data_IF_823273905860
#
_entry.id   IF_823273905860
#
_cell.length_a   1.000
_cell.length_b   1.000
_cell.length_c   1.000
_cell.angle_alpha   90.00
_cell.angle_beta   90.00
_cell.angle_gamma   90.00
#
_symmetry.space_group_name_H-M   'P 1'
#
loop_
_entity.id
_entity.type
_entity.pdbx_description
1 polymer ?
#
# COMPACT_ATOMS: atom_id res chain seq x y z
N UNK A 1 -30.48 16.55 16.04
CA UNK A 1 -29.54 16.99 16.01
C UNK A 1 -28.50 16.06 17.29
N UNK A 2 -28.84 16.16 18.28
CA UNK A 2 -28.25 15.63 19.64
C UNK A 2 -27.91 14.32 19.76
N UNK A 3 -28.81 13.22 19.31
CA UNK A 3 -28.29 11.94 19.26
C UNK A 3 -27.58 11.74 17.91
N UNK A 4 -27.13 12.31 16.96
CA UNK A 4 -26.84 12.09 15.56
C UNK A 4 -25.15 12.56 15.76
N UNK A 5 -25.00 13.77 16.59
CA UNK A 5 -23.55 14.18 17.54
C UNK A 5 -23.17 13.16 18.19
N UNK A 6 -23.77 12.89 19.33
CA UNK A 6 -23.09 11.28 20.22
C UNK A 6 -22.97 10.23 19.33
N UNK A 7 -23.86 9.60 18.45
CA UNK A 7 -23.38 8.78 17.42
C UNK A 7 -22.05 8.90 17.07
N UNK A 8 -21.85 10.45 16.23
CA UNK A 8 -20.62 10.56 15.36
C UNK A 8 -19.59 10.50 16.17
N UNK A 9 -19.39 10.89 17.46
CA UNK A 9 -18.15 10.78 18.23
C UNK A 9 -18.11 9.83 18.54
N UNK A 10 -19.07 8.91 18.94
CA UNK A 10 -18.72 7.79 19.46
C UNK A 10 -17.88 6.58 18.01
N UNK A 11 -18.59 6.66 16.97
CA UNK A 11 -17.87 6.25 15.73
C UNK A 11 -16.49 7.01 15.71
N UNK A 12 -16.31 8.18 16.16
CA UNK A 12 -14.89 8.63 15.51
C UNK A 12 -13.92 8.12 16.93
N UNK A 13 -14.64 8.39 17.75
CA UNK A 13 -14.27 7.47 19.50
C UNK A 13 -13.15 6.50 18.52
N UNK A 14 -14.43 5.08 18.19
CA UNK A 14 -14.05 3.97 17.95
C UNK A 14 -12.81 3.53 16.79
N UNK A 15 -13.50 4.66 15.73
CA UNK A 15 -12.23 4.27 14.65
C UNK A 15 -10.74 4.82 14.91
N UNK A 16 -10.81 5.99 15.70
CA UNK A 16 -9.60 6.33 16.71
C UNK A 16 -8.84 5.30 17.04
N UNK A 17 -9.63 4.51 18.19
CA UNK A 17 -9.30 3.58 19.13
C UNK A 17 -8.34 2.19 18.05
N UNK A 18 -9.66 1.78 16.91
CA UNK A 18 -8.95 1.17 15.89
C UNK A 18 -7.73 0.88 15.27
N UNK A 19 -7.25 2.58 14.61
CA UNK A 19 -6.51 3.33 13.95
C UNK A 19 -5.18 2.90 15.15
N UNK A 20 -5.60 3.37 16.44
CA UNK A 20 -4.47 3.15 16.96
C UNK A 20 -3.79 2.17 17.70
N UNK A 21 -4.72 1.29 17.71
CA UNK A 21 -4.65 -0.31 17.91
C UNK A 21 -3.87 -1.01 16.66
N UNK A 22 -4.14 -0.99 15.45
CA UNK A 22 -3.65 -1.19 14.46
C UNK A 22 -2.10 -0.85 14.15
N UNK A 23 -2.01 0.51 14.34
CA UNK A 23 -0.43 1.10 14.70
C UNK A 23 0.73 0.03 15.69
N UNK A 24 -0.26 0.14 16.61
CA UNK A 24 0.65 -0.69 17.28
C UNK A 24 0.68 -2.30 17.18
N UNK A 25 -0.10 -2.73 16.65
CA UNK A 25 0.39 -4.21 16.12
C UNK A 25 1.12 -4.14 15.05
N UNK A 26 0.71 -3.26 14.28
CA UNK A 26 1.90 -3.16 13.19
C UNK A 26 3.22 -2.93 13.58
N UNK A 27 3.63 -2.06 13.82
CA UNK A 27 4.85 -1.60 14.62
C UNK A 27 5.18 -2.81 15.33
N UNK A 28 4.43 -3.62 16.34
CA UNK A 28 5.35 -4.93 17.05
C UNK A 28 5.63 -5.91 15.61
N UNK A 29 4.82 -6.19 14.93
CA UNK A 29 4.98 -7.09 13.63
C UNK A 29 6.12 -6.69 12.43
N UNK A 30 6.06 -5.01 12.33
CA UNK A 30 7.76 -4.48 11.97
C UNK A 30 8.92 -4.74 12.45
N UNK A 31 9.07 -4.25 13.71
CA UNK A 31 9.92 -4.89 14.82
C UNK A 31 10.46 -6.13 14.67
N UNK A 32 9.65 -7.13 15.19
CA UNK A 32 9.75 -8.53 14.03
C UNK A 32 10.45 -8.79 13.63
N UNK A 33 9.77 -8.20 12.21
CA UNK A 33 10.54 -8.68 10.93
C UNK A 33 11.77 -8.00 10.66
N UNK A 34 12.15 -6.62 11.30
CA UNK A 34 13.66 -6.37 11.40
C UNK A 34 14.39 -7.30 12.30
N UNK A 35 14.19 -7.87 13.57
CA UNK A 35 14.85 -9.00 13.90
C UNK A 35 15.40 -9.97 13.38
N UNK A 36 14.58 -10.84 12.70
CA UNK A 36 14.34 -11.40 11.89
C UNK A 36 15.45 -11.26 10.52
N UNK A 37 15.37 -10.32 10.24
CA UNK A 37 16.40 -9.54 8.76
C UNK A 37 17.88 -9.53 9.28
N UNK A 38 18.16 -8.89 10.31
CA UNK A 38 19.58 -9.47 11.09
C UNK A 38 20.15 -10.11 11.30
N UNK A 39 19.06 -11.29 11.51
CA UNK A 39 19.36 -12.36 12.15
C UNK A 39 19.95 -13.34 10.61
N UNK A 40 19.43 -13.08 9.47
CA UNK A 40 19.33 -13.59 8.42
C UNK A 40 21.23 -13.19 8.23
N UNK A 41 21.09 -12.00 8.61
CA UNK A 41 22.67 -11.24 8.30
C UNK A 41 23.79 -11.65 8.18
N UNK A 42 23.46 -12.02 10.19
CA UNK A 42 24.53 -12.61 11.15
C UNK A 42 24.98 -13.80 10.57
N UNK A 43 24.19 -15.00 9.48
CA UNK A 43 24.77 -16.06 9.10
C UNK A 43 26.46 -15.95 8.73
N UNK A 44 27.12 -16.66 9.21
CA UNK A 44 28.95 -16.29 8.45
C UNK A 44 28.78 -16.47 7.14
N UNK A 45 29.64 -16.14 6.56
CA UNK A 45 29.27 -16.51 5.33
C UNK A 45 30.02 -17.41 4.78
N UNK A 46 29.45 -18.39 3.92
CA UNK A 46 30.21 -19.64 3.90
C UNK A 46 31.42 -19.22 3.25
N UNK A 47 32.44 -19.80 3.65
CA UNK A 47 33.75 -19.74 3.49
C UNK A 47 34.03 -20.36 1.72
N UNK A 48 33.89 -19.18 0.93
CA UNK A 48 34.42 -19.19 -0.62
C UNK A 48 35.13 -18.29 -0.79
N UNK A 49 36.45 -18.47 -0.53
CA UNK A 49 37.25 -17.18 -1.02
C UNK A 49 36.99 -16.74 -2.26
N UNK A 50 36.89 -15.17 -2.79
CA UNK A 50 38.07 -14.22 -3.09
C UNK A 50 38.17 -12.84 -2.93
N UNK A 51 38.91 -12.15 -2.48
CA UNK A 51 38.80 -10.67 -1.88
C UNK A 51 38.60 -10.33 -3.03
N UNK A 52 38.20 -9.46 -3.34
CA UNK A 52 38.00 -8.50 -4.84
C UNK A 52 37.64 -7.17 -3.73
N UNK A 53 38.73 -6.25 -3.31
CA UNK A 53 38.68 -4.65 -2.82
C UNK A 53 37.93 -4.42 -3.91
N UNK A 54 36.60 -3.66 -4.33
CA UNK A 54 36.07 -2.70 -5.50
C UNK A 54 35.98 -1.56 -4.06
N UNK A 55 36.75 -0.60 -4.31
CA UNK A 55 36.19 1.01 -4.00
C UNK A 55 35.04 1.29 -4.00
N UNK A 56 34.99 1.93 -2.67
CA UNK A 56 33.57 3.07 -3.03
C UNK A 56 32.84 3.04 -3.48
N UNK A 57 31.81 2.71 -4.09
CA UNK A 57 30.45 2.80 -4.85
C UNK A 57 30.23 4.21 -4.42
N UNK A 58 29.37 5.28 -5.16
CA UNK A 58 28.42 6.75 -4.69
C UNK A 58 27.48 6.61 -4.25
N UNK A 59 27.37 7.02 -3.16
CA UNK A 59 26.09 7.56 -2.35
C UNK A 59 24.49 7.60 -3.26
N UNK A 60 23.94 6.58 -4.37
CA UNK A 60 23.29 7.16 -4.96
C UNK A 60 23.13 5.43 -5.48
N UNK A 61 23.57 4.78 -4.87
CA UNK A 61 22.98 2.65 -5.12
C UNK A 61 21.87 3.12 -4.63
N UNK A 62 20.40 3.02 -4.60
CA UNK A 62 19.36 2.42 -4.64
C UNK A 62 19.74 0.93 -3.74
N UNK A 63 20.01 0.71 -2.77
CA UNK A 63 20.32 -0.60 -1.86
C UNK A 63 19.61 -1.65 -2.60
N UNK A 64 19.72 -2.67 -3.46
CA UNK A 64 19.34 -3.30 -4.28
C UNK A 64 18.70 -4.12 -3.60
N UNK A 65 17.20 -3.88 -3.75
CA UNK A 65 16.28 -4.71 -2.89
C UNK A 65 16.45 -6.22 -3.12
N UNK A 66 17.28 -6.95 -1.89
CA UNK A 66 17.39 -8.56 -1.71
C UNK A 66 16.70 -9.30 -3.05
N UNK A 67 16.99 -9.47 -3.83
CA UNK A 67 16.36 -10.61 -4.83
C UNK A 67 15.46 -12.00 -4.70
N UNK A 68 14.20 -11.65 -4.24
CA UNK A 68 13.37 -12.32 -3.68
C UNK A 68 13.22 -12.29 -1.80
N UNK A 69 11.81 -11.22 -1.97
CA UNK A 69 10.94 -11.79 -0.52
C UNK A 69 10.99 -13.28 -0.77
N UNK A 70 11.41 -13.14 0.95
CA UNK A 70 10.89 -14.84 0.81
C UNK A 70 9.38 -15.22 0.54
N UNK A 71 9.53 -15.98 -0.27
CA UNK A 71 7.94 -16.95 -0.55
C UNK A 71 6.70 -16.97 0.49
N UNK A 72 7.06 -17.03 1.67
CA UNK A 72 6.17 -16.80 2.90
C UNK A 72 5.66 -15.56 3.53
N UNK A 73 6.82 -14.82 3.22
CA UNK A 73 6.06 -13.24 3.79
C UNK A 73 5.18 -12.72 2.78
N UNK A 74 5.79 -12.77 1.05
CA UNK A 74 4.38 -12.64 -0.18
C UNK A 74 2.98 -13.05 0.23
N UNK A 75 3.59 -14.82 0.50
CA UNK A 75 2.54 -15.65 0.64
C UNK A 75 1.37 -14.97 1.84
N UNK A 76 1.87 -14.35 2.95
CA UNK A 76 1.35 -13.68 4.04
C UNK A 76 0.81 -12.34 3.90
N UNK A 77 1.32 -11.57 3.33
CA UNK A 77 0.50 -10.10 2.41
C UNK A 77 -0.36 -10.84 1.81
N UNK A 78 -0.22 -11.42 1.23
CA UNK A 78 -2.11 -11.67 -0.17
C UNK A 78 -2.81 -12.44 1.08
N UNK A 79 -2.39 -13.35 1.59
CA UNK A 79 -3.34 -14.53 2.34
C UNK A 79 -3.78 -13.43 3.48
N UNK A 80 -3.29 -12.34 4.05
CA UNK A 80 -3.70 -11.92 4.88
C UNK A 80 -4.53 -10.20 4.31
N UNK A 81 -4.47 -9.78 3.01
CA UNK A 81 -5.05 -8.92 2.34
C UNK A 81 -6.51 -9.55 1.79
N UNK A 82 -6.52 -11.10 1.96
CA UNK A 82 -7.45 -11.73 1.34
C UNK A 82 -8.62 -11.77 2.85
N UNK A 83 -7.85 -12.25 3.52
CA UNK A 83 -8.54 -12.55 5.04
C UNK A 83 -9.44 -11.14 5.51
N UNK A 84 -8.49 -9.87 5.37
CA UNK A 84 -9.45 -8.64 5.21
C UNK A 84 -10.44 -8.24 4.77
N UNK A 85 -10.04 -8.62 3.49
CA UNK A 85 -11.90 -8.60 2.72
C UNK A 85 -12.81 -9.29 3.19
N UNK A 86 -12.57 -10.91 3.22
CA UNK A 86 -13.65 -12.11 3.70
C UNK A 86 -14.08 -11.10 5.57
N UNK A 87 -13.57 -10.68 6.22
CA UNK A 87 -13.97 -9.80 7.41
C UNK A 87 -14.80 -8.44 7.24
N UNK A 88 -14.23 -7.97 6.13
CA UNK A 88 -15.09 -7.04 5.74
C UNK A 88 -16.22 -7.39 5.50
N UNK A 89 -16.21 -8.91 4.12
CA UNK A 89 -17.42 -9.08 4.11
C UNK A 89 -18.37 -9.60 5.16
N UNK A 90 -17.90 -10.22 5.82
CA UNK A 90 -18.76 -10.85 7.14
C UNK A 90 -19.71 -9.98 7.97
N UNK A 91 -18.40 -8.65 7.98
CA UNK A 91 -18.82 -7.31 9.04
C UNK A 91 -20.09 -7.16 8.44
N UNK A 92 -19.84 -7.05 6.85
CA UNK A 92 -21.28 -6.11 6.11
C UNK A 92 -22.61 -6.90 6.50
N UNK A 93 -22.62 -8.26 6.52
CA UNK A 93 -23.40 -9.03 6.76
C UNK A 93 -24.24 -9.07 7.99
N UNK A 94 -22.92 -9.40 9.11
CA UNK A 94 -23.36 -9.42 10.71
C UNK A 94 -23.23 -7.61 11.16
N UNK A 95 -23.29 -6.70 10.29
CA UNK A 95 -23.56 -5.47 11.00
C UNK A 95 -24.35 -5.07 12.09
N UNK A 96 -25.71 -5.20 12.03
CA UNK A 96 -26.92 -5.00 13.08
C UNK A 96 -26.89 -6.34 13.77
N UNK A 97 -25.86 -7.19 14.09
CA UNK A 97 -26.15 -8.42 14.78
C UNK A 97 -24.78 -7.96 15.99
N UNK A 98 -25.61 -7.90 17.09
CA UNK A 98 -24.99 -7.96 18.24
C UNK A 98 -24.84 -9.24 18.87
N UNK A 99 -23.56 -9.58 19.66
CA UNK A 99 -22.32 -8.97 19.57
C UNK A 99 -21.39 -9.40 18.39
N UNK A 100 -22.13 -10.05 17.40
CA UNK A 100 -21.06 -10.48 16.52
C UNK A 100 -20.73 -9.36 15.51
N UNK A 101 -20.90 -8.21 15.29
CA UNK A 101 -20.40 -6.97 14.77
C UNK A 101 -19.10 -6.32 15.59
N UNK A 102 -19.04 -6.32 16.66
CA UNK A 102 -17.56 -6.43 17.86
C UNK A 102 -16.94 -7.42 17.72
N UNK A 103 -16.88 -8.29 17.51
CA UNK A 103 -15.78 -9.67 17.69
C UNK A 103 -15.37 -9.14 15.91
N UNK A 104 -16.52 -9.24 14.76
CA UNK A 104 -15.52 -9.21 13.70
C UNK A 104 -14.84 -8.12 13.02
N UNK A 105 -15.47 -7.23 14.18
CA UNK A 105 -14.55 -5.72 14.02
C UNK A 105 -13.12 -5.61 14.47
N UNK A 106 -13.35 -6.33 15.80
CA UNK A 106 -12.13 -6.37 16.45
C UNK A 106 -11.20 -7.57 15.84
N UNK A 107 -11.48 -8.26 15.15
CA UNK A 107 -10.44 -9.63 14.41
C UNK A 107 -10.17 -8.56 12.82
N UNK A 108 -11.63 -7.57 12.47
CA UNK A 108 -10.66 -7.35 11.00
C UNK A 108 -9.56 -6.05 11.77
N UNK A 109 -9.69 -5.72 12.71
CA UNK A 109 -8.59 -4.61 13.24
C UNK A 109 -7.42 -5.47 13.69
N UNK A 110 -7.03 -6.16 14.51
CA UNK A 110 -6.41 -7.23 14.52
C UNK A 110 -5.59 -8.09 13.30
N UNK A 111 -5.91 -8.08 12.60
CA UNK A 111 -6.23 -8.43 10.59
C UNK A 111 -4.74 -7.36 9.64
N UNK A 112 -5.81 -6.20 10.26
CA UNK A 112 -5.33 -4.96 9.39
C UNK A 112 -4.39 -4.37 10.30
N UNK A 113 -3.84 -4.59 11.29
CA UNK A 113 -2.50 -4.41 11.89
C UNK A 113 -1.44 -5.48 11.40
N UNK A 114 -1.83 -6.34 11.49
CA UNK A 114 -0.95 -7.62 10.89
C UNK A 114 -0.06 -6.80 9.20
N UNK A 115 -1.35 -6.92 8.83
CA UNK A 115 -1.31 -6.54 7.21
C UNK A 115 -0.36 -5.35 7.33
N UNK A 116 -0.59 -4.22 7.85
CA UNK A 116 0.32 -2.88 7.72
C UNK A 116 1.80 -3.43 8.12
N UNK A 117 1.73 -4.06 9.69
CA UNK A 117 3.10 -4.45 9.74
C UNK A 117 3.90 -5.23 8.90
N UNK A 118 3.37 -6.03 7.93
CA UNK A 118 4.00 -6.87 6.83
C UNK A 118 4.40 -5.88 5.98
N UNK A 119 3.16 -5.16 5.82
CA UNK A 119 3.30 -4.29 4.49
C UNK A 119 4.45 -3.22 4.68
N UNK A 120 4.90 -2.58 5.73
CA UNK A 120 5.75 -1.90 5.61
C UNK A 120 7.08 -2.51 5.87
N UNK A 121 7.36 -3.66 5.78
CA UNK A 121 8.77 -4.29 5.73
C UNK A 121 8.84 -4.31 4.07
N UNK A 122 10.49 -4.26 4.15
CA UNK A 122 11.31 -3.49 3.10
C UNK A 122 10.78 -4.25 1.33
N UNK A 123 10.56 -5.60 2.10
CA UNK A 123 9.92 -6.80 0.92
C UNK A 123 8.58 -6.65 0.06
N UNK A 124 7.69 -6.39 1.48
CA UNK A 124 5.87 -6.26 0.74
C UNK A 124 5.78 -4.43 0.38
N UNK A 125 6.42 -3.82 0.45
CA UNK A 125 6.93 -2.38 0.62
C UNK A 125 6.01 -1.84 -1.43
N UNK A 126 6.74 -2.68 -2.15
CA UNK A 126 6.71 -2.64 -3.26
C UNK A 126 5.23 -3.34 -3.99
N UNK A 127 5.27 -4.56 -3.50
CA UNK A 127 3.61 -4.77 -3.73
C UNK A 127 2.47 -4.31 -3.08
N UNK A 128 2.75 -3.56 -2.24
CA UNK A 128 1.90 -2.72 -1.56
C UNK A 128 1.73 -1.60 -2.29
N UNK A 129 2.48 -0.89 -3.14
CA UNK A 129 2.82 -0.19 -3.43
C UNK A 129 2.17 -0.20 -5.06
N UNK A 130 2.38 -1.34 -5.73
CA UNK A 130 1.71 -1.20 -7.37
C UNK A 130 0.45 -2.42 -6.86
N UNK A 131 0.14 -2.68 -5.75
CA UNK A 131 -1.67 -2.25 -5.88
C UNK A 131 -2.14 -1.37 -5.29
N UNK A 132 -1.61 -0.11 -4.98
CA UNK A 132 -2.24 0.82 -4.86
C UNK A 132 -1.95 1.59 -5.79
N UNK A 133 -1.04 1.53 -7.05
CA UNK A 133 -0.57 2.30 -7.99
C UNK A 133 -2.24 1.64 -9.22
N UNK A 134 -2.18 0.60 -9.09
CA UNK A 134 -3.29 -0.37 -9.63
C UNK A 134 -4.58 0.30 -9.47
N UNK A 135 -5.03 0.19 -8.24
CA UNK A 135 -6.06 0.70 -7.54
C UNK A 135 -6.32 2.58 -7.58
N UNK A 136 -5.64 3.03 -7.71
CA UNK A 136 -5.99 4.68 -7.81
C UNK A 136 -5.85 5.04 -9.43
N UNK A 137 -5.03 4.13 -10.53
CA UNK A 137 -5.24 4.19 -11.93
C UNK A 137 -6.40 3.81 -12.44
N UNK A 138 -6.97 2.44 -11.76
CA UNK A 138 -8.58 2.12 -12.09
C UNK A 138 -9.77 2.89 -11.64
N UNK A 139 -9.60 3.39 -10.51
CA UNK A 139 -10.33 4.44 -9.89
C UNK A 139 -10.57 5.90 -10.41
N UNK A 140 -9.38 6.26 -11.15
CA UNK A 140 -9.07 7.68 -11.55
C UNK A 140 -10.00 7.30 -13.29
N UNK A 141 -9.47 6.43 -14.01
CA UNK A 141 -10.26 5.81 -14.95
C UNK A 141 -11.35 5.73 -15.28
N UNK A 142 -11.90 5.21 -14.51
CA UNK A 142 -13.11 4.99 -13.80
C UNK A 142 -14.31 5.84 -13.48
N UNK A 143 -13.62 7.23 -12.93
CA UNK A 143 -14.40 8.29 -12.37
C UNK A 143 -14.04 9.25 -14.02
N UNK A 144 -13.43 9.21 -14.70
CA UNK A 144 -13.18 10.12 -15.95
C UNK A 144 -14.37 9.21 -17.10
N UNK A 145 -14.07 7.77 -16.98
CA UNK A 145 -15.87 7.18 -17.90
C UNK A 145 -17.01 7.50 -17.38
N UNK A 146 -17.05 7.53 -16.14
CA UNK A 146 -18.13 7.51 -15.53
C UNK A 146 -18.48 9.62 -15.74
N UNK A 147 -17.66 10.10 -15.21
CA UNK A 147 -17.74 11.79 -15.82
C UNK A 147 -18.70 12.42 -17.63
N UNK A 148 -18.11 11.18 -18.20
CA UNK A 148 -17.59 11.13 -20.21
C UNK A 148 -19.65 10.81 -20.13
N UNK A 149 -19.65 9.53 -19.53
CA UNK A 149 -20.73 9.06 -19.66
C UNK A 149 -22.20 9.70 -19.09
N UNK A 150 -21.86 10.94 -18.03
CA UNK A 150 -22.68 11.94 -17.45
C UNK A 150 -23.10 12.30 -18.54
N UNK A 151 -22.19 13.01 -19.49
CA UNK A 151 -22.37 13.81 -20.44
C UNK A 151 -23.82 13.67 -21.73
N UNK A 152 -23.79 12.08 -21.88
CA UNK A 152 -24.31 11.37 -22.50
C UNK A 152 -25.84 10.78 -21.75
N UNK A 153 -26.69 12.15 -21.77
CA UNK A 153 -28.31 11.76 -21.20
C UNK A 153 -28.81 10.53 -21.46
N UNK A 154 -28.61 9.95 -22.66
CA UNK A 154 -29.18 8.44 -22.96
C UNK A 154 -28.84 7.50 -22.29
N UNK A 155 -27.29 7.30 -21.81
CA UNK A 155 -26.83 6.30 -20.68
C UNK A 155 -27.43 5.72 -19.37
N UNK A 156 -27.87 7.30 -18.81
CA UNK A 156 -28.38 7.37 -17.55
C UNK A 156 -29.46 6.18 -16.88
N UNK A 157 -30.16 5.36 -18.27
CA UNK A 157 -30.89 4.24 -17.92
C UNK A 157 -30.74 3.07 -17.06
N UNK A 158 -29.35 2.92 -17.10
CA UNK A 158 -28.64 1.72 -17.24
C UNK A 158 -27.07 2.19 -15.90
N UNK A 159 -27.33 3.29 -15.18
CA UNK A 159 -26.70 3.62 -13.97
C UNK A 159 -25.37 2.40 -13.60
N UNK A 160 -26.09 1.39 -12.86
CA UNK A 160 -25.63 0.39 -12.66
C UNK A 160 -24.54 -1.01 -13.17
N UNK A 161 -24.82 -0.87 -15.04
CA UNK A 161 -24.10 -1.19 -15.69
C UNK A 161 -23.13 -0.41 -16.37
N UNK A 162 -23.15 0.65 -16.66
CA UNK A 162 -22.37 1.63 -16.84
C UNK A 162 -21.33 1.92 -15.52
N UNK A 163 -21.43 2.03 -14.99
CA UNK A 163 -20.96 2.15 -13.55
C UNK A 163 -19.86 0.81 -13.53
N UNK A 164 -20.38 -0.55 -13.94
CA UNK A 164 -19.73 -1.36 -13.69
C UNK A 164 -18.41 -1.53 -14.76
N UNK A 165 -19.08 -0.91 -15.76
CA UNK A 165 -18.71 -0.98 -17.16
C UNK A 165 -17.40 0.05 -16.99
N UNK A 166 -17.59 1.35 -16.50
CA UNK A 166 -16.37 2.04 -15.95
C UNK A 166 -15.35 1.24 -15.16
N UNK A 167 -15.56 0.60 -14.41
CA UNK A 167 -14.62 -0.12 -13.76
C UNK A 167 -14.00 -1.39 -14.09
N UNK A 168 -14.86 -1.87 -14.93
CA UNK A 168 -13.97 -3.10 -16.02
C UNK A 168 -12.62 -2.24 -16.39
N UNK A 169 -13.13 -1.14 -17.41
CA UNK A 169 -12.66 -0.84 -17.91
C UNK A 169 -11.37 -0.20 -17.43
N UNK A 170 -11.54 0.77 -16.21
CA UNK A 170 -10.49 1.00 -15.52
C UNK A 170 -9.34 0.24 -15.00
N UNK A 171 -10.33 -1.01 -14.45
CA UNK A 171 -9.44 -2.12 -14.21
C UNK A 171 -8.48 -2.75 -15.20
N UNK A 172 -9.04 -2.92 -16.41
CA UNK A 172 -8.27 -3.89 -17.37
C UNK A 172 -6.88 -2.82 -18.04
N UNK A 173 -7.08 -1.07 -17.62
CA UNK A 173 -6.35 -0.06 -18.00
C UNK A 173 -5.45 -0.24 -16.60
N UNK A 174 -5.19 -0.42 -15.83
CA UNK A 174 -5.06 -0.66 -14.12
C UNK A 174 -3.89 -1.80 -14.73
N UNK A 175 -4.29 -2.69 -15.27
CA UNK A 175 -3.82 -4.22 -15.00
C UNK A 175 -2.37 -4.08 -16.21
N UNK A 176 -2.93 -3.17 -16.92
CA UNK A 176 -1.98 -3.19 -18.49
C UNK A 176 -1.45 -2.26 -18.05
N UNK A 177 -1.51 -1.38 -17.69
CA UNK A 177 0.35 -0.56 -16.88
C UNK A 177 0.77 -1.33 -15.47
N UNK A 178 0.17 -2.08 -14.84
CA UNK A 178 0.78 -2.98 -13.62
C UNK A 178 1.86 -3.69 -14.69
N UNK A 179 1.19 -4.22 -15.62
CA UNK A 179 2.09 -5.31 -16.27
C UNK A 179 3.09 -4.56 -16.97
N UNK A 180 3.19 -3.56 -17.73
CA UNK A 180 4.01 -2.76 -18.65
C UNK A 180 5.56 -2.50 -17.81
N UNK A 181 5.05 -1.62 -16.34
CA UNK A 181 5.95 -1.39 -15.28
C UNK A 181 6.69 -2.45 -14.56
N UNK A 182 5.87 -4.21 -14.64
CA UNK A 182 6.30 -5.50 -14.12
C UNK A 182 7.73 -5.50 -15.37
N UNK A 183 7.28 -5.71 -16.54
CA UNK A 183 8.01 -5.83 -17.01
C UNK A 183 9.34 -5.10 -17.61
N UNK A 184 9.16 -3.74 -17.73
CA UNK A 184 10.30 -2.74 -18.12
C UNK A 184 11.05 -2.35 -16.95
N UNK A 185 10.40 -1.81 -15.59
CA UNK A 185 11.30 -1.97 -14.04
C UNK A 185 12.30 -2.60 -13.83
N UNK A 186 11.00 -3.87 -13.85
CA UNK A 186 11.68 -5.09 -12.47
C UNK A 186 11.67 -5.86 -13.26
N UNK A 187 12.82 -6.32 -14.21
CA UNK A 187 13.20 -7.68 -15.02
C UNK A 187 13.35 -9.27 -14.40
N UNK A 188 13.10 -9.13 -12.98
CA UNK A 188 13.05 -10.48 -12.17
C UNK A 188 11.75 -10.57 -11.00
N UNK A 189 10.79 -9.67 -11.19
CA UNK A 189 9.63 -9.84 -10.90
C UNK A 189 8.50 -11.29 -10.83
N UNK A 190 8.67 -11.69 -12.19
CA UNK A 190 7.79 -12.78 -11.97
C UNK A 190 6.31 -12.47 -12.33
N UNK A 191 5.45 -13.06 -13.57
CA UNK A 191 4.54 -13.11 -14.09
C UNK A 191 3.62 -12.95 -12.87
N UNK A 192 4.04 -13.76 -11.74
CA UNK A 192 2.40 -14.21 -10.83
C UNK A 192 1.94 -12.60 -10.37
N UNK A 193 2.84 -11.71 -9.52
CA UNK A 193 2.28 -11.10 -9.18
C UNK A 193 1.41 -9.93 -9.23
N UNK A 194 1.63 -9.39 -10.60
CA UNK A 194 0.77 -8.08 -11.14
C UNK A 194 -0.65 -8.88 -10.95
N UNK A 195 -0.68 -9.80 -11.71
CA UNK A 195 -1.85 -10.97 -11.56
C UNK A 195 -2.81 -10.96 -9.87
N UNK A 196 -2.12 -11.32 -8.89
CA UNK A 196 -2.29 -11.17 -7.54
C UNK A 196 -2.60 -10.05 -7.14
N UNK A 197 -1.85 -8.51 -7.22
CA UNK A 197 -2.53 -7.65 -6.95
C UNK A 197 -4.13 -7.13 -8.18
N UNK A 198 -3.49 -7.77 -9.36
CA UNK A 198 -5.44 -7.32 -10.21
C UNK A 198 -6.54 -8.38 -9.80
N UNK A 199 -6.15 -9.51 -9.57
CA UNK A 199 -7.23 -10.51 -8.57
C UNK A 199 -7.48 -9.58 -7.26
N UNK A 200 -7.09 -9.47 -6.43
CA UNK A 200 -7.22 -8.79 -5.03
C UNK A 200 -8.18 -7.75 -5.62
N UNK A 201 -7.38 -6.52 -6.27
CA UNK A 201 -7.77 -5.48 -6.61
C UNK A 201 -9.55 -5.44 -7.34
N UNK A 202 -9.51 -6.41 -8.19
CA UNK A 202 -11.04 -7.08 -8.68
C UNK A 202 -11.85 -7.50 -7.75
N UNK A 203 -11.38 -7.90 -6.75
CA UNK A 203 -11.95 -8.78 -5.38
C UNK A 203 -12.89 -7.46 -4.55
N UNK A 204 -11.67 -6.35 -4.68
CA UNK A 204 -12.41 -5.83 -3.35
C UNK A 204 -13.10 -4.17 -4.38
N UNK A 205 -12.67 -4.02 -5.58
CA UNK A 205 -13.75 -3.25 -6.15
C UNK A 205 -15.07 -3.57 -6.46
N UNK A 206 -14.91 -4.90 -6.66
CA UNK A 206 -16.78 -5.61 -6.72
C UNK A 206 -16.75 -5.66 -5.20
N UNK A 207 -16.65 -5.97 -4.19
CA UNK A 207 -17.43 -5.80 -2.58
C UNK A 207 -17.48 -4.24 -2.52
N UNK A 208 -16.70 -2.89 -2.83
CA UNK A 208 -17.12 -2.17 -2.57
C UNK A 208 -18.36 -1.26 -3.51
N UNK A 209 -18.27 -2.28 -4.75
CA UNK A 209 -19.51 -1.77 -5.77
C UNK A 209 -20.85 -2.39 -4.79
N UNK A 210 -20.53 -3.89 -5.01
CA UNK A 210 -21.83 -4.29 -4.08
C UNK A 210 -22.28 -3.34 -2.73
N UNK A 211 -20.98 -3.34 -1.78
CA UNK A 211 -21.75 -1.94 -0.86
C UNK A 211 -22.33 -1.13 -1.09
N UNK A 212 -21.68 -0.28 -2.18
CA UNK A 212 -22.56 0.85 -2.90
C UNK A 212 -23.73 0.81 -3.43
N UNK A 213 -23.90 -0.69 -3.97
CA UNK A 213 -25.39 -0.73 -4.74
C UNK A 213 -26.39 -0.66 -4.15
N UNK A 214 -26.59 -0.66 -3.48
CA UNK A 214 -27.73 -0.11 -2.26
C UNK A 214 -27.84 1.46 -1.90
N UNK A 215 -27.04 1.87 -1.74
CA UNK A 215 -26.76 3.39 -2.03
C UNK A 215 -27.65 3.75 -3.65
N UNK A 216 -26.82 3.49 -4.46
CA UNK A 216 -27.09 3.40 -5.64
C UNK A 216 -28.43 2.91 -6.27
N UNK A 217 -28.82 1.79 -6.18
CA UNK A 217 -30.50 1.99 -6.36
C UNK A 217 -31.85 2.91 -5.79
N UNK A 218 -31.04 3.50 -4.64
CA UNK A 218 -31.79 4.09 -3.97
C UNK A 218 -31.83 5.68 -3.83
N UNK A 219 -30.50 6.33 -4.57
CA UNK A 219 -29.55 7.53 -4.09
C UNK A 219 -30.57 7.96 -5.84
N UNK A 220 -30.41 9.45 -6.48
CA UNK A 220 -30.56 10.38 -7.36
C UNK A 220 -29.39 9.66 -8.03
N UNK A 221 -29.87 9.99 -9.74
CA UNK A 221 -28.59 9.71 -11.01
C UNK A 221 -27.57 10.89 -10.78
N UNK A 222 -27.64 11.75 -9.82
CA UNK A 222 -26.06 12.44 -9.53
C UNK A 222 -25.54 11.96 -8.61
N UNK A 223 -25.95 10.70 -8.26
CA UNK A 223 -24.79 9.90 -7.12
C UNK A 223 -24.04 9.10 -7.92
N UNK A 224 -23.58 8.66 -9.39
CA UNK A 224 -22.62 8.36 -9.50
C UNK A 224 -21.24 8.61 -9.62
N UNK A 225 -21.50 9.90 -9.50
CA UNK A 225 -20.04 10.66 -8.92
C UNK A 225 -19.60 10.86 -7.73
N UNK A 226 -20.33 10.77 -7.41
CA UNK A 226 -20.38 10.47 -5.65
C UNK A 226 -19.87 9.59 -5.01
N UNK A 227 -20.52 7.97 -5.83
CA UNK A 227 -20.65 6.75 -5.50
C UNK A 227 -18.83 6.77 -5.80
N UNK A 228 -17.96 6.84 -7.20
CA UNK A 228 -16.90 6.62 -7.63
C UNK A 228 -15.79 7.45 -6.56
N UNK A 229 -16.23 8.76 -6.73
CA UNK A 229 -15.49 9.12 -5.42
C UNK A 229 -15.74 8.72 -3.76
N UNK A 230 -16.54 8.62 -3.35
CA UNK A 230 -16.89 7.70 -2.10
C UNK A 230 -16.10 6.39 -2.06
N UNK A 231 -16.04 5.24 -3.24
CA UNK A 231 -15.05 4.45 -3.00
C UNK A 231 -13.67 4.93 -3.30
N UNK A 232 -12.99 5.79 -4.06
CA UNK A 232 -11.95 6.43 -3.81
C UNK A 232 -10.99 6.72 -2.64
N UNK A 233 -11.97 7.63 -1.97
CA UNK A 233 -11.90 8.15 -0.73
C UNK A 233 -11.93 7.04 0.53
N UNK A 234 -13.09 6.28 0.47
CA UNK A 234 -12.57 5.46 1.11
C UNK A 234 -11.21 4.07 0.94
N UNK A 235 -11.11 4.08 -0.32
CA UNK A 235 -9.91 2.49 -0.76
C UNK A 235 -8.51 4.09 -0.02
N UNK A 236 -8.60 5.40 0.14
CA UNK A 236 -7.39 6.10 0.28
C UNK A 236 -7.70 6.25 1.82
N UNK A 237 -8.41 6.49 1.78
CA UNK A 237 -8.74 6.05 3.67
C UNK A 237 -8.64 4.95 4.48
N UNK A 238 -8.69 3.89 3.97
CA UNK A 238 -8.34 2.77 4.44
C UNK A 238 -7.21 2.02 4.48
N UNK A 239 -6.48 2.02 2.70
CA UNK A 239 -5.07 1.73 2.41
C UNK A 239 -4.27 2.52 2.72
N UNK A 240 -3.97 3.91 1.74
CA UNK A 240 -3.05 5.12 1.76
C UNK A 240 -2.97 5.69 3.28
N UNK A 241 -3.68 6.31 4.28
CA UNK A 241 -3.80 7.04 5.21
C UNK A 241 -2.74 6.46 6.49
N UNK A 242 -3.18 4.92 7.20
CA UNK A 242 -2.31 4.39 7.92
C UNK A 242 -1.22 4.42 7.33
N UNK A 243 -0.81 3.67 6.34
CA UNK A 243 0.13 3.39 5.39
C UNK A 243 1.23 4.54 5.56
N UNK A 244 0.75 5.56 5.41
CA UNK A 244 1.64 6.66 5.10
C UNK A 244 2.15 7.19 6.54
N UNK A 245 1.30 7.26 7.52
CA UNK A 245 1.32 7.64 8.92
C UNK A 245 2.36 6.90 9.33
N UNK A 246 2.76 5.17 9.12
CA UNK A 246 3.44 4.30 9.58
C UNK A 246 4.68 4.61 8.91
N UNK A 247 4.87 5.15 7.32
CA UNK A 247 6.38 5.09 7.16
C UNK A 247 6.67 6.39 7.26
N UNK A 248 5.87 7.37 7.92
CA UNK A 248 6.45 9.12 8.07
C UNK A 248 6.55 8.78 9.70
N UNK A 249 6.06 8.12 10.32
CA UNK A 249 6.38 7.49 11.77
C UNK A 249 7.79 6.62 11.92
N UNK A 250 7.74 5.34 11.47
CA UNK A 250 9.23 4.65 11.50
C UNK A 250 10.11 4.64 10.43
N UNK A 251 9.74 5.02 8.88
CA UNK A 251 10.71 5.21 8.07
C UNK A 251 11.60 6.59 8.16
N UNK A 252 10.64 7.69 8.48
CA UNK A 252 11.84 9.00 8.35
C UNK A 252 12.79 9.30 9.75
N UNK A 253 12.72 8.47 10.95
CA UNK A 253 13.74 8.72 11.79
C UNK A 253 15.16 7.99 11.37
N UNK A 254 14.99 7.04 10.89
CA UNK A 254 16.22 6.18 10.28
C UNK A 254 16.69 6.69 9.15
N UNK A 255 16.10 7.32 8.15
CA UNK A 255 16.38 8.41 7.18
C UNK A 255 16.90 9.57 7.34
N UNK A 256 16.69 9.79 8.63
CA UNK A 256 16.95 11.48 9.44
C UNK A 256 18.47 11.18 9.67
N UNK A 257 18.66 9.85 10.79
CA UNK A 257 19.88 9.49 11.00
C UNK A 257 20.88 9.09 9.97
N UNK A 258 20.74 8.72 9.12
CA UNK A 258 21.81 8.16 8.16
C UNK A 258 21.94 9.69 7.39
N UNK A 259 21.28 10.75 7.11
CA UNK A 259 22.18 11.87 6.76
C UNK A 259 22.98 12.37 7.85
N UNK A 260 22.53 12.32 8.87
CA UNK A 260 23.11 13.10 10.05
C UNK A 260 24.54 12.36 10.42
N UNK A 261 24.56 10.84 9.29
CA UNK A 261 25.75 10.21 9.96
C UNK A 261 26.69 10.18 8.74
N UNK A 262 25.90 10.99 7.65
CA UNK A 262 27.03 11.15 6.53
C UNK A 262 28.56 11.60 7.17
N UNK A 263 29.47 10.86 7.03
CA UNK A 263 30.95 11.60 7.38
C UNK A 263 31.06 12.28 6.56
N UNK A 264 31.09 13.74 7.77
CA UNK A 264 31.51 15.28 6.97
C UNK A 264 33.18 14.70 6.73
N UNK A 265 33.13 14.42 5.39
CA UNK A 265 34.37 13.90 4.35
C UNK A 265 35.22 14.41 5.02
N UNK A 266 36.56 13.29 5.47
CA UNK A 266 37.16 14.36 6.20
C UNK A 266 38.05 15.38 5.49
N UNK A 267 38.02 16.56 5.96
CA UNK A 267 38.95 17.61 5.11
C UNK A 267 39.67 17.82 4.68
N UNK A 268 39.61 17.25 3.27
CA UNK A 268 41.11 16.97 2.42
C UNK A 268 42.09 18.10 3.18
N UNK A 269 43.54 17.63 3.85
CA UNK A 269 44.20 18.33 4.15
C UNK A 269 44.55 19.25 3.01
N UNK A 270 44.47 20.71 2.72
CA UNK A 270 44.91 20.98 1.40
C UNK A 270 46.15 20.88 1.14
N UNK A 271 46.17 19.81 0.54
CA UNK A 271 47.80 19.40 0.26
C UNK A 271 48.70 20.60 0.00
N UNK A 272 49.51 21.17 0.75
CA UNK A 272 50.60 22.13 0.55
C UNK A 272 51.15 22.12 -1.10
N UNK A 273 50.82 23.18 -1.65
CA UNK A 273 50.80 23.22 -3.04
C UNK A 273 52.32 23.57 -3.54
N UNK A 274 53.10 21.96 -3.44
CA UNK A 274 54.05 21.94 -3.83
C UNK A 274 55.21 22.86 -5.16
N UNK A 275 56.17 23.86 -4.61
CA UNK A 275 56.68 24.58 -5.42
C UNK A 275 56.75 24.08 -6.57
N UNK A 276 56.43 24.19 -7.97
CA UNK A 276 57.09 23.74 -9.23
C UNK A 276 58.76 24.40 -8.87
N UNK A 277 59.82 23.41 -9.01
CA UNK A 277 60.95 24.11 -9.57
C UNK A 277 61.41 24.44 -11.44
N UNK A 278 61.58 25.91 -11.10
CA UNK A 278 62.14 26.82 -12.14
C UNK A 278 63.36 26.06 -13.19
N UNK A 279 63.12 25.40 -14.43
CA UNK A 279 63.68 24.76 -15.49
C UNK A 279 64.45 26.31 -16.08
N UNK A 280 65.55 25.87 -15.74
CA UNK A 280 66.76 26.49 -16.66
C UNK A 280 66.67 26.90 -18.06
#
# INVERSE_FOLDING_TARGET
LYVQRDSLVKMFGLCALQLAVCLVIAGVVHSFLLDLDESAESAPPASGGHEHHEPYLPVGKVIPLPEGAPPLLVAGYWGLSLLNLVLIMILWNYRSSHPCNYVTLALLTLSMGCFWGVSSSHFAFAEHMLFLAHMVVTLGVASLVCLCLRYQEKCFQHVVSSALAALCFGWTLGLALAYIYSELALDSWGVARPWAAAGLSMAALFFIFLYMLHSLVHGATDDLIGLVGGMDASIMAIISLPYLLLLLACCVPSALQWVQHEPTAPAVPATSRAERPANP
#
